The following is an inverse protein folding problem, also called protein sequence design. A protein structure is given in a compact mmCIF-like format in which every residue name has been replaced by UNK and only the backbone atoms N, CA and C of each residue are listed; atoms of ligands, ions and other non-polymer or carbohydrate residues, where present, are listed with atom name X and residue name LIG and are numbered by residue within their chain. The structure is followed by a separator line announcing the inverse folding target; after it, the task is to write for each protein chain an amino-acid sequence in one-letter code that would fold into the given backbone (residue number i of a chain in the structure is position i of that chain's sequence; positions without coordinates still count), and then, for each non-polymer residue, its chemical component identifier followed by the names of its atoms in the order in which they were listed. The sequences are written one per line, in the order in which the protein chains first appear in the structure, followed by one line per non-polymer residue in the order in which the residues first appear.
data_IF_101288115647
#
_entry.id   IF_101288115647
#
_cell.length_a   1.000
_cell.length_b   1.000
_cell.length_c   1.000
_cell.angle_alpha   90.00
_cell.angle_beta   90.00
_cell.angle_gamma   90.00
#
_symmetry.space_group_name_H-M   'P 1'
#
loop_
_entity.id
_entity.type
_entity.pdbx_description
1 polymer ?
#
# COMPACT_ATOMS: atom_id res chain seq x y z
N UNK A 1 6.64 1.22 -8.83
CA UNK A 1 7.26 1.21 -9.89
C UNK A 1 7.98 0.58 -8.91
N UNK A 2 7.79 -0.32 -8.11
CA UNK A 2 9.07 -1.51 -7.57
C UNK A 2 9.64 -2.58 -8.06
N UNK A 3 8.46 -3.22 -8.76
CA UNK A 3 9.23 -4.55 -9.18
C UNK A 3 9.66 -4.31 -10.76
N UNK A 4 9.83 -3.43 -11.47
CA UNK A 4 10.93 -2.75 -12.70
C UNK A 4 12.02 -2.34 -11.76
N UNK A 5 12.35 -1.72 -10.24
CA UNK A 5 13.15 -1.66 -10.27
C UNK A 5 14.33 -3.32 -9.99
N UNK A 6 13.47 -3.81 -8.97
CA UNK A 6 13.82 -5.34 -8.65
C UNK A 6 14.16 -5.94 -9.61
N UNK A 7 13.42 -6.33 -10.96
CA UNK A 7 13.58 -7.20 -12.29
C UNK A 7 15.15 -6.22 -12.97
N UNK A 8 15.30 -5.17 -12.80
CA UNK A 8 16.56 -4.77 -13.47
C UNK A 8 17.87 -4.73 -12.32
N UNK A 9 17.63 -4.16 -11.10
CA UNK A 9 18.78 -4.30 -10.46
C UNK A 9 18.96 -5.54 -9.57
N UNK A 10 18.08 -6.41 -9.51
CA UNK A 10 18.16 -7.62 -9.02
C UNK A 10 17.55 -7.39 -7.32
N UNK A 11 17.17 -8.28 -6.36
CA UNK A 11 16.18 -8.76 -5.49
C UNK A 11 16.89 -7.82 -4.37
N UNK A 12 18.15 -8.06 -4.20
CA UNK A 12 18.95 -7.63 -3.37
C UNK A 12 18.84 -5.84 -2.91
N UNK A 13 18.81 -5.43 -4.22
CA UNK A 13 18.50 -3.74 -4.66
C UNK A 13 17.40 -3.59 -3.14
N UNK A 14 16.23 -4.30 -3.21
CA UNK A 14 15.14 -4.14 -1.57
C UNK A 14 15.77 -3.73 -0.41
N UNK A 15 17.15 -4.22 -0.18
CA UNK A 15 18.13 -3.80 1.06
C UNK A 15 17.94 -2.74 1.26
N UNK A 16 18.63 -1.87 0.24
CA UNK A 16 18.98 -0.57 -0.03
C UNK A 16 17.91 0.38 0.17
N UNK A 17 16.73 0.02 -0.52
CA UNK A 17 15.42 1.19 -0.21
C UNK A 17 14.51 0.60 0.77
N UNK A 18 14.97 -0.26 1.55
CA UNK A 18 14.26 -0.68 2.75
C UNK A 18 15.57 0.43 3.76
N UNK A 19 16.35 0.61 3.76
CA UNK A 19 17.32 1.21 4.71
C UNK A 19 17.37 2.92 4.64
N UNK A 20 16.94 3.30 3.23
CA UNK A 20 17.35 4.66 2.61
C UNK A 20 15.36 4.68 2.99
N UNK A 21 14.46 4.39 2.73
CA UNK A 21 13.27 4.39 3.87
C UNK A 21 13.38 4.37 5.12
N UNK A 22 13.91 3.80 6.10
CA UNK A 22 14.08 3.93 7.45
C UNK A 22 14.65 5.41 7.46
N UNK A 23 15.88 5.10 6.56
CA UNK A 23 16.78 6.98 7.04
C UNK A 23 15.93 7.99 7.24
N UNK A 24 15.17 7.70 6.18
CA UNK A 24 14.11 9.00 5.74
C UNK A 24 12.98 9.11 6.69
N UNK A 25 12.63 7.67 7.08
CA UNK A 25 11.45 7.95 8.51
C UNK A 25 12.21 8.75 9.52
N UNK A 26 13.48 8.24 9.99
CA UNK A 26 14.21 8.84 11.01
C UNK A 26 14.53 10.47 10.81
N UNK A 27 14.37 10.89 9.83
CA UNK A 27 14.77 12.65 9.64
C UNK A 27 13.41 13.08 9.57
N UNK A 28 12.37 12.07 9.26
CA UNK A 28 11.07 13.10 9.48
C UNK A 28 10.05 12.77 10.38
N UNK A 29 11.05 11.92 11.44
CA UNK A 29 10.29 11.99 13.18
C UNK A 29 9.18 11.11 12.96
N UNK A 30 9.27 10.25 11.59
CA UNK A 30 8.09 8.71 11.77
C UNK A 30 8.37 7.65 12.81
N UNK A 31 8.25 6.97 13.86
CA UNK A 31 8.55 5.98 14.23
C UNK A 31 7.84 5.16 13.58
N UNK A 32 6.63 4.64 12.91
CA UNK A 32 6.65 3.51 12.23
C UNK A 32 5.68 4.29 10.63
N UNK A 33 6.08 2.70 10.01
CA UNK A 33 5.31 3.24 8.45
C UNK A 33 3.31 3.69 8.86
N UNK A 34 2.43 2.95 10.38
CA UNK A 34 1.67 3.46 10.33
C UNK A 34 1.15 4.88 10.65
N UNK A 35 2.27 5.62 11.43
CA UNK A 35 2.23 6.79 11.28
C UNK A 35 2.31 7.67 9.89
N UNK A 36 3.60 7.50 9.33
CA UNK A 36 3.35 7.65 8.22
C UNK A 36 2.05 7.80 7.08
N UNK A 37 1.72 7.00 6.92
CA UNK A 37 0.34 6.00 6.35
C UNK A 37 -0.81 7.17 6.62
N UNK A 38 -0.90 7.20 8.39
CA UNK A 38 -1.97 8.20 9.18
C UNK A 38 -1.92 9.48 8.42
N UNK A 39 -0.46 10.05 8.38
CA UNK A 39 -0.11 11.35 8.34
C UNK A 39 -0.31 11.88 6.69
N UNK A 40 0.12 10.99 6.01
CA UNK A 40 -0.34 10.80 4.29
C UNK A 40 -1.74 10.71 3.82
N UNK A 41 -2.76 10.13 4.73
CA UNK A 41 -4.13 10.08 4.92
C UNK A 41 -4.90 11.26 4.56
N UNK A 42 -3.95 12.38 5.60
CA UNK A 42 -4.66 13.05 6.18
C UNK A 42 -4.28 14.24 5.91
N UNK A 43 -2.61 14.54 5.36
CA UNK A 43 -2.31 15.83 4.57
C UNK A 43 -2.12 15.79 2.82
N UNK A 44 -2.64 14.63 2.57
CA UNK A 44 -2.91 14.45 1.00
C UNK A 44 -4.71 14.69 1.36
N UNK A 45 -5.80 14.64 1.57
CA UNK A 45 -6.70 14.94 1.53
C UNK A 45 -7.83 16.25 1.87
N UNK A 46 -7.41 17.48 0.68
CA UNK A 46 -7.82 18.52 0.68
C UNK A 46 -9.21 18.26 -0.17
N UNK A 47 -9.71 16.94 -0.33
CA UNK A 47 -11.30 16.59 -0.88
C UNK A 47 -11.50 15.45 -0.61
N UNK A 48 -12.11 15.28 0.60
CA UNK A 48 -12.47 14.03 1.41
C UNK A 48 -13.09 12.59 0.22
N UNK A 49 -13.95 13.25 -0.75
CA UNK A 49 -14.48 12.63 -2.11
C UNK A 49 -13.42 11.89 -3.09
N UNK A 50 -12.26 12.42 -2.73
CA UNK A 50 -11.50 11.69 -3.38
C UNK A 50 -10.71 10.11 -2.69
N UNK A 51 -10.84 10.51 -1.49
CA UNK A 51 -10.48 9.50 -0.39
C UNK A 51 -11.36 8.34 -0.42
N UNK A 52 -12.61 8.59 -0.24
CA UNK A 52 -13.99 7.85 -0.55
C UNK A 52 -13.86 7.13 -1.51
N UNK A 53 -13.99 7.35 -2.94
CA UNK A 53 -13.79 7.00 -4.31
C UNK A 53 -12.31 6.09 -4.33
N UNK A 54 -10.91 6.29 -3.71
CA UNK A 54 -9.93 5.24 -3.98
C UNK A 54 -10.63 4.05 -3.22
N UNK A 55 -11.02 4.41 -1.81
CA UNK A 55 -11.55 3.25 -1.03
C UNK A 55 -12.48 2.13 -2.07
N UNK A 56 -13.73 2.92 -2.49
CA UNK A 56 -14.84 2.03 -2.79
C UNK A 56 -14.40 1.71 -4.02
N UNK A 57 -13.39 2.24 -5.48
CA UNK A 57 -12.62 1.39 -6.07
C UNK A 57 -11.93 0.38 -5.56
N UNK A 58 -11.35 0.02 -4.68
CA UNK A 58 -10.49 -0.15 -4.36
C UNK A 58 -10.90 -2.10 -3.75
N UNK A 59 -12.01 -1.27 -3.12
CA UNK A 59 -12.99 -2.82 -2.45
C UNK A 59 -13.62 -3.12 -3.74
N UNK A 60 -14.37 -2.53 -4.56
CA UNK A 60 -14.92 -3.15 -6.02
C UNK A 60 -13.72 -3.96 -6.76
N UNK A 61 -12.37 -3.52 -6.63
CA UNK A 61 -11.45 -4.34 -6.83
C UNK A 61 -10.97 -5.83 -6.44
N UNK A 62 -11.32 -5.74 -5.27
CA UNK A 62 -10.64 -7.06 -4.30
C UNK A 62 -11.98 -7.66 -4.19
N UNK A 63 -13.26 -7.47 -4.68
CA UNK A 63 -14.49 -8.22 -4.66
C UNK A 63 -14.34 -9.27 -5.30
N UNK A 64 -14.25 -10.66 -4.84
CA UNK A 64 -14.27 -11.61 -6.28
C UNK A 64 -15.65 -12.45 -5.58
N UNK A 65 -16.66 -12.71 -6.30
CA UNK A 65 -17.97 -13.30 -5.75
C UNK A 65 -17.89 -14.79 -5.85
N UNK A 66 -16.78 -15.13 -6.40
CA UNK A 66 -16.68 -16.76 -6.70
C UNK A 66 -15.48 -17.52 -4.77
N UNK A 67 -15.68 -16.99 -3.89
CA UNK A 67 -15.38 -17.19 -2.68
C UNK A 67 -16.61 -18.38 -1.93
N UNK A 68 -17.70 -17.85 -2.86
CA UNK A 68 -19.06 -18.41 -2.34
C UNK A 68 -19.46 -19.59 -3.24
N UNK A 69 -18.73 -20.65 -3.77
CA UNK A 69 -19.01 -22.19 -4.78
C UNK A 69 -19.69 -22.46 -3.22
N UNK A 70 -21.00 -22.47 -2.73
CA UNK A 70 -21.71 -23.38 -1.47
C UNK A 70 -21.08 -25.28 -2.03
N UNK A 71 -20.32 -25.77 -1.51
CA UNK A 71 -20.46 -26.88 -1.47
C UNK A 71 -21.96 -27.79 -1.20
N UNK A 72 -22.95 -27.89 -2.12
CA UNK A 72 -24.03 -28.81 -2.24
C UNK A 72 -23.60 -29.83 -2.77
N UNK A 73 -23.16 -31.05 -1.78
CA UNK A 73 -23.89 -32.66 -2.04
C UNK A 73 -23.22 -33.53 -3.02
N UNK A 74 -22.46 -34.35 -2.73
CA UNK A 74 -22.61 -35.56 -2.55
C UNK A 74 -21.82 -36.46 -1.80
#
# INVERSE_FOLDING_TARGET
MLCSVLLREGINHIQCLEKDLQEWMKTHEYESVTQMQGTMSQLNCPNPSAFERAQYMKALQTYNPDSGTVYTGS
#
